data_IF_744948662470
#
_entry.id   IF_744948662470
#
_cell.length_a   1.000
_cell.length_b   1.000
_cell.length_c   1.000
_cell.angle_alpha   90.00
_cell.angle_beta   90.00
_cell.angle_gamma   90.00
#
_symmetry.space_group_name_H-M   'P 1'
#
loop_
_entity.id
_entity.type
_entity.pdbx_description
1 polymer ?
#
# COMPACT_ATOMS: atom_id res chain seq x y z
N UNK A 1 -10.72 -65.85 19.07
CA UNK A 1 -11.26 -64.60 18.36
C UNK A 1 -9.75 -63.37 18.53
N UNK A 2 -8.55 -63.44 19.06
CA UNK A 2 -7.70 -62.66 20.09
C UNK A 2 -6.71 -62.20 18.52
N UNK A 3 -6.91 -63.07 17.83
CA UNK A 3 -5.32 -63.03 17.22
C UNK A 3 -5.47 -61.75 15.84
N UNK A 4 -6.66 -61.84 15.41
CA UNK A 4 -7.14 -61.09 14.41
C UNK A 4 -7.62 -59.04 14.83
N UNK A 5 -7.88 -59.35 15.86
CA UNK A 5 -8.18 -58.04 16.17
C UNK A 5 -6.37 -57.13 16.71
N UNK A 6 -5.78 -58.15 17.60
CA UNK A 6 -4.25 -57.62 17.30
C UNK A 6 -3.62 -56.90 16.59
N UNK A 7 -3.60 -57.61 15.44
CA UNK A 7 -3.04 -57.72 14.03
C UNK A 7 -3.74 -56.40 13.72
N UNK A 8 -4.70 -56.22 13.49
CA UNK A 8 -5.75 -54.60 12.78
C UNK A 8 -5.13 -53.76 13.66
N UNK A 9 -4.97 -53.88 15.19
CA UNK A 9 -4.63 -52.54 15.82
C UNK A 9 -3.09 -52.30 16.03
N UNK A 10 -2.31 -53.72 15.64
CA UNK A 10 -0.53 -53.13 14.92
C UNK A 10 -0.84 -52.40 13.80
N UNK A 11 -1.44 -52.85 12.63
CA UNK A 11 -1.61 -51.96 11.61
C UNK A 11 -2.37 -51.06 11.58
N UNK A 12 -3.44 -50.57 12.36
CA UNK A 12 -3.92 -49.04 12.53
C UNK A 12 -2.36 -48.33 13.42
N UNK A 13 -2.21 -48.78 14.26
CA UNK A 13 -1.23 -47.66 15.16
C UNK A 13 -0.39 -47.46 13.76
N UNK A 14 0.11 -48.13 12.90
CA UNK A 14 1.56 -48.01 11.97
C UNK A 14 0.82 -46.80 10.71
N UNK A 15 -0.88 -46.76 10.62
CA UNK A 15 -0.75 -46.07 9.65
C UNK A 15 -1.65 -44.36 9.94
N UNK A 16 -2.09 -44.84 11.64
CA UNK A 16 -2.88 -43.84 12.12
C UNK A 16 -2.31 -42.27 11.68
N UNK A 17 -1.27 -42.13 11.91
CA UNK A 17 -0.68 -40.84 11.67
C UNK A 17 -0.40 -40.13 10.57
N UNK A 18 -0.58 -41.07 9.36
CA UNK A 18 -0.71 -40.89 7.93
C UNK A 18 -2.31 -40.74 7.18
N UNK A 19 -2.70 -41.32 7.76
CA UNK A 19 -4.28 -41.51 7.23
C UNK A 19 -5.23 -40.27 7.57
N UNK A 20 -5.63 -39.47 6.49
CA UNK A 20 -7.01 -38.73 6.83
C UNK A 20 -8.46 -39.19 7.13
N UNK A 21 -9.10 -38.68 7.59
CA UNK A 21 -10.29 -38.97 8.13
C UNK A 21 -11.19 -39.69 6.70
N UNK A 22 -11.21 -39.81 5.62
CA UNK A 22 -11.34 -40.09 4.58
C UNK A 22 -10.53 -41.47 4.72
N UNK A 23 -9.67 -41.24 4.01
CA UNK A 23 -8.32 -43.01 4.08
C UNK A 23 -9.15 -43.69 5.02
N UNK A 24 -9.00 -43.28 5.90
CA UNK A 24 -9.11 -43.93 7.53
C UNK A 24 -10.65 -44.87 7.39
N UNK A 25 -11.63 -44.15 7.06
CA UNK A 25 -12.93 -44.46 6.48
C UNK A 25 -13.45 -45.96 5.79
N UNK A 26 -12.20 -45.16 4.28
CA UNK A 26 -12.36 -46.99 3.36
C UNK A 26 -11.10 -48.25 3.90
N UNK A 27 -9.91 -47.30 4.32
CA UNK A 27 -9.07 -48.65 4.67
C UNK A 27 -10.28 -49.55 6.15
N UNK A 28 -10.91 -49.02 7.10
CA UNK A 28 -11.32 -49.37 7.74
C UNK A 28 -12.44 -50.69 7.41
N UNK A 29 -13.18 -49.99 6.35
CA UNK A 29 -14.19 -50.32 5.57
C UNK A 29 -13.96 -51.91 4.92
N UNK A 30 -12.73 -51.28 4.10
CA UNK A 30 -11.91 -52.57 3.30
C UNK A 30 -11.23 -53.97 4.32
N UNK A 31 -10.60 -53.79 5.40
CA UNK A 31 -10.95 -54.39 6.34
C UNK A 31 -11.71 -55.18 7.05
N UNK A 32 -12.70 -54.50 7.03
CA UNK A 32 -13.89 -55.28 7.71
C UNK A 32 -14.53 -55.90 6.52
N UNK A 33 -14.36 -55.24 5.62
CA UNK A 33 -15.25 -56.63 4.37
C UNK A 33 -14.17 -57.79 4.15
N UNK A 34 -13.03 -57.62 4.51
CA UNK A 34 -11.80 -58.92 4.30
C UNK A 34 -12.61 -60.07 5.34
N UNK A 35 -12.45 -59.54 6.32
CA UNK A 35 -12.81 -60.52 7.62
C UNK A 35 -14.80 -61.23 7.50
N UNK A 36 -15.55 -60.37 6.59
CA UNK A 36 -16.42 -61.69 6.02
C UNK A 36 -17.49 -61.54 7.90
N UNK A 37 -17.96 -62.39 8.14
CA UNK A 37 -19.32 -61.98 9.33
C UNK A 37 -18.50 -61.96 10.42
N UNK A 38 -18.89 -60.95 11.26
CA UNK A 38 -18.48 -60.26 12.47
C UNK A 38 -16.89 -59.31 12.17
N UNK A 39 -16.98 -59.09 11.19
CA UNK A 39 -15.05 -57.96 10.62
C UNK A 39 -15.27 -56.94 10.85
N UNK A 40 -16.93 -56.23 10.62
CA UNK A 40 -16.96 -54.85 11.43
C UNK A 40 -16.99 -54.70 12.74
N UNK A 41 -17.33 -55.30 13.79
CA UNK A 41 -17.05 -55.69 15.41
C UNK A 41 -15.62 -56.28 15.40
N UNK A 42 -15.03 -56.59 14.99
CA UNK A 42 -13.54 -56.81 15.20
C UNK A 42 -13.00 -55.47 14.77
N UNK A 43 -13.14 -54.73 13.47
CA UNK A 43 -12.59 -53.75 13.55
C UNK A 43 -12.65 -52.72 14.08
N UNK A 44 -14.18 -52.07 14.51
CA UNK A 44 -14.53 -51.33 15.54
C UNK A 44 -13.69 -51.36 16.52
N UNK A 45 -14.00 -52.99 17.43
CA UNK A 45 -12.77 -53.27 18.74
C UNK A 45 -11.31 -52.62 18.58
N UNK A 46 -10.46 -53.37 17.20
CA UNK A 46 -9.27 -52.49 17.16
C UNK A 46 -9.03 -51.31 16.93
N UNK A 47 -10.16 -50.28 16.53
CA UNK A 47 -9.80 -49.32 15.93
C UNK A 47 -10.31 -48.26 16.65
N UNK A 48 -11.43 -48.41 17.72
CA UNK A 48 -12.13 -47.46 18.54
C UNK A 48 -12.84 -46.66 17.69
N UNK A 49 -12.97 -47.26 15.98
CA UNK A 49 -13.80 -46.53 15.31
C UNK A 49 -14.98 -46.56 15.50
N UNK A 50 -16.34 -46.04 15.49
CA UNK A 50 -17.94 -46.54 15.60
C UNK A 50 -18.00 -47.15 14.26
N UNK A 51 -19.24 -48.37 14.70
CA UNK A 51 -19.39 -49.05 13.58
C UNK A 51 -20.22 -48.73 12.62
N UNK A 52 -20.74 -47.27 12.79
CA UNK A 52 -21.60 -46.36 11.80
C UNK A 52 -20.54 -46.11 10.72
N UNK A 53 -19.26 -45.52 11.14
CA UNK A 53 -18.03 -45.13 10.56
C UNK A 53 -17.46 -46.03 9.52
N UNK A 54 -17.54 -47.24 9.72
CA UNK A 54 -17.46 -48.51 9.00
C UNK A 54 -18.06 -48.70 7.87
N UNK A 55 -19.88 -48.86 8.62
CA UNK A 55 -20.82 -48.68 7.31
C UNK A 55 -20.64 -48.08 6.30
N UNK A 56 -20.93 -46.64 6.72
CA UNK A 56 -20.62 -45.48 5.57
C UNK A 56 -19.39 -45.67 4.63
N UNK A 57 -18.29 -46.00 4.86
CA UNK A 57 -17.34 -46.44 4.36
C UNK A 57 -17.20 -47.69 3.59
N UNK A 58 -17.78 -48.78 3.90
CA UNK A 58 -19.07 -49.79 3.25
C UNK A 58 -19.07 -49.35 2.17
N UNK A 59 -20.39 -48.43 2.37
CA UNK A 59 -21.92 -47.96 1.51
C UNK A 59 -21.11 -47.57 0.37
N UNK A 60 -19.45 -46.49 0.45
CA UNK A 60 -19.03 -45.61 -0.53
C UNK A 60 -18.12 -46.44 -1.14
N UNK A 61 -17.56 -47.67 -0.80
CA UNK A 61 -17.02 -48.43 -1.56
C UNK A 61 -17.60 -49.41 -2.56
N UNK A 62 -18.75 -49.78 -2.55
CA UNK A 62 -19.83 -50.41 -3.09
C UNK A 62 -20.22 -49.24 -4.14
N UNK A 63 -20.71 -48.42 -4.15
CA UNK A 63 -21.09 -46.65 -4.84
C UNK A 63 -20.28 -46.34 -5.85
N UNK A 64 -19.00 -47.33 -5.83
CA UNK A 64 -18.24 -47.16 -7.80
C UNK A 64 -17.01 -46.06 -7.21
N UNK A 65 -16.81 -45.30 -6.20
CA UNK A 65 -15.83 -44.56 -5.84
C UNK A 65 -16.21 -42.94 -5.71
N UNK A 66 -15.78 -41.88 -5.33
CA UNK A 66 -15.91 -40.71 -4.63
C UNK A 66 -17.11 -39.91 -5.21
N UNK A 67 -17.40 -39.78 -4.52
CA UNK A 67 -18.70 -38.46 -4.73
C UNK A 67 -17.68 -37.21 -5.89
N UNK A 68 -18.25 -37.00 -6.66
CA UNK A 68 -18.08 -35.98 -7.58
C UNK A 68 -16.82 -34.55 -7.10
N UNK A 69 -17.51 -34.07 -5.89
CA UNK A 69 -16.85 -33.46 -5.62
C UNK A 69 -15.43 -33.28 -4.68
N UNK A 70 -15.52 -35.14 -4.17
CA UNK A 70 -14.00 -35.23 -3.76
C UNK A 70 -12.99 -35.80 -4.59
N UNK A 71 -12.92 -35.64 -5.95
CA UNK A 71 -11.78 -35.57 -6.77
C UNK A 71 -10.94 -34.37 -7.12
N UNK A 72 -11.28 -33.21 -5.89
CA UNK A 72 -10.39 -32.12 -6.18
C UNK A 72 -9.57 -32.19 -5.02
N UNK A 73 -8.42 -32.44 -4.99
CA UNK A 73 -7.25 -32.35 -4.37
C UNK A 73 -7.36 -31.39 -2.97
N UNK A 74 -7.10 -31.99 -1.86
CA UNK A 74 -7.41 -31.24 -0.61
C UNK A 74 -8.95 -31.18 -0.18
N UNK A 75 -9.55 -31.39 -0.16
CA UNK A 75 -11.07 -31.40 -0.22
C UNK A 75 -11.47 -32.90 0.59
N UNK A 76 -11.58 -33.23 1.80
CA UNK A 76 -11.90 -34.27 3.12
C UNK A 76 -13.45 -34.13 3.28
N UNK A 77 -14.15 -33.38 3.21
CA UNK A 77 -15.50 -33.03 3.06
C UNK A 77 -16.46 -32.81 1.71
N UNK A 78 -17.83 -33.48 1.94
CA UNK A 78 -19.02 -33.03 1.29
C UNK A 78 -19.44 -31.63 1.00
N UNK A 79 -19.22 -31.23 0.15
CA UNK A 79 -20.69 -29.67 -0.17
C UNK A 79 -21.28 -30.26 1.26
N UNK A 80 -21.47 -28.34 1.92
CA UNK A 80 -22.38 -28.14 3.43
C UNK A 80 -21.86 -28.77 4.29
N UNK A 81 -20.84 -29.55 4.35
CA UNK A 81 -19.96 -30.14 5.71
C UNK A 81 -19.27 -29.07 6.14
N UNK A 82 -19.69 -28.38 6.56
CA UNK A 82 -18.65 -26.96 7.44
C UNK A 82 -19.95 -25.63 8.49
N UNK A 83 -19.08 -25.30 9.23
CA UNK A 83 -20.07 -24.25 9.97
C UNK A 83 -20.58 -23.42 9.18
N UNK A 84 -22.01 -23.63 9.56
CA UNK A 84 -22.66 -22.26 8.57
C UNK A 84 -22.17 -21.06 8.66
N UNK A 85 -22.85 -20.19 7.95
CA UNK A 85 -22.17 -18.51 7.16
C UNK A 85 -23.10 -18.22 8.95
N UNK A 86 -22.54 -17.06 9.37
CA UNK A 86 -23.61 -16.10 10.34
C UNK A 86 -24.73 -15.58 9.79
N UNK A 87 -24.60 -15.61 8.69
CA UNK A 87 -25.62 -14.99 7.69
C UNK A 87 -26.84 -15.80 7.85
N UNK A 88 -26.96 -17.18 7.66
CA UNK A 88 -27.45 -18.53 7.91
C UNK A 88 -27.96 -18.52 9.50
N UNK A 89 -27.63 -17.58 10.36
CA UNK A 89 -27.72 -18.16 11.98
C UNK A 89 -28.20 -17.10 12.03
N UNK A 90 -28.48 -15.52 11.25
CA UNK A 90 -28.61 -14.66 12.04
C UNK A 90 -29.00 -13.34 10.73
N UNK A 91 -30.28 -14.14 10.63
CA UNK A 91 -30.72 -13.12 9.42
C UNK A 91 -30.66 -11.50 9.44
N UNK A 92 -30.74 -11.09 10.13
CA UNK A 92 -31.09 -9.63 10.51
C UNK A 92 -29.47 -8.64 10.48
N UNK A 93 -28.73 -9.52 10.69
CA UNK A 93 -26.98 -9.00 10.89
C UNK A 93 -27.16 -8.23 9.47
N UNK A 94 -26.91 -8.46 8.71
CA UNK A 94 -27.40 -7.58 7.21
C UNK A 94 -27.59 -6.54 7.63
N UNK A 95 -29.28 -6.74 7.44
CA UNK A 95 -30.06 -5.16 7.69
C UNK A 95 -29.49 -4.64 8.63
N UNK A 96 -28.95 -4.79 9.97
CA UNK A 96 -28.51 -4.07 11.02
C UNK A 96 -26.80 -3.29 10.82
N UNK A 97 -26.77 -4.24 10.19
CA UNK A 97 -24.76 -3.50 9.91
C UNK A 97 -25.46 -2.42 8.02
N UNK A 98 -26.63 -2.64 7.09
CA UNK A 98 -27.08 -1.68 6.51
C UNK A 98 -27.21 -0.59 6.96
N UNK A 99 -27.84 -0.41 8.02
CA UNK A 99 -28.82 0.71 9.12
C UNK A 99 -27.05 1.19 9.60
N UNK A 100 -26.34 0.46 10.24
CA UNK A 100 -25.35 1.75 10.74
C UNK A 100 -24.19 2.19 9.30
N UNK A 101 -24.72 2.08 8.22
CA UNK A 101 -23.83 2.30 7.12
C UNK A 101 -24.79 3.58 6.51
N UNK A 102 -25.99 4.08 6.86
CA UNK A 102 -26.53 4.81 6.28
C UNK A 102 -26.30 6.34 6.85
N UNK A 103 -26.35 7.44 6.36
CA UNK A 103 -25.57 8.43 6.29
C UNK A 103 -25.87 9.49 7.42
N UNK A 104 -25.04 9.56 8.76
CA UNK A 104 -24.36 10.59 9.81
C UNK A 104 -23.96 11.52 8.26
N UNK A 105 -25.36 12.46 7.94
CA UNK A 105 -25.17 13.42 7.33
C UNK A 105 -24.22 14.46 6.89
N UNK A 106 -23.58 14.35 5.46
CA UNK A 106 -23.47 16.14 4.95
C UNK A 106 -23.46 15.21 3.25
N UNK A 107 -24.39 15.98 2.28
CA UNK A 107 -24.72 16.26 0.90
C UNK A 107 -25.41 15.04 0.22
N UNK A 108 -26.35 15.96 -0.23
CA UNK A 108 -27.46 16.11 -1.57
C UNK A 108 -28.27 14.22 -1.38
N UNK A 109 -29.63 14.79 -1.51
CA UNK A 109 -31.08 13.76 -1.56
C UNK A 109 -30.91 12.98 -2.25
N UNK A 110 -30.55 13.00 -3.50
CA UNK A 110 -30.79 12.52 -5.02
C UNK A 110 -29.50 11.50 -4.80
N UNK A 111 -28.78 11.07 -4.18
CA UNK A 111 -27.33 10.33 -5.23
C UNK A 111 -27.42 8.88 -3.67
N UNK A 112 -27.32 7.76 -3.59
CA UNK A 112 -27.14 7.19 -2.30
C UNK A 112 -25.76 6.52 -2.21
N UNK A 113 -24.83 7.76 -1.84
CA UNK A 113 -24.19 8.08 -1.21
C UNK A 113 -24.29 7.60 -0.22
N UNK A 114 -23.22 5.74 -0.38
CA UNK A 114 -23.22 5.11 1.08
C UNK A 114 -21.91 5.40 1.28
N UNK A 115 -21.64 5.88 2.60
CA UNK A 115 -20.54 5.73 3.35
C UNK A 115 -20.32 5.76 4.70
N UNK A 116 -18.97 5.08 5.61
CA UNK A 116 -19.47 5.04 7.11
C UNK A 116 -17.48 5.83 7.63
N UNK A 117 -17.49 6.57 8.57
CA UNK A 117 -16.49 7.32 9.30
C UNK A 117 -16.87 6.15 10.23
N UNK A 118 -17.14 5.27 11.13
CA UNK A 118 -16.46 4.58 11.61
C UNK A 118 -15.73 3.12 11.45
N UNK A 119 -14.59 3.08 11.82
CA UNK A 119 -13.95 1.59 11.66
C UNK A 119 -14.87 0.58 11.99
N UNK A 120 -14.03 -0.40 11.33
CA UNK A 120 -14.77 -2.13 11.11
C UNK A 120 -14.56 -2.90 12.84
N UNK A 121 -13.69 -2.37 13.58
CA UNK A 121 -14.10 -2.66 14.94
C UNK A 121 -14.93 -2.12 15.69
N UNK A 122 -15.36 -0.66 15.34
CA UNK A 122 -16.38 0.12 16.37
C UNK A 122 -17.63 -0.34 15.30
N UNK A 123 -18.10 -0.76 13.74
CA UNK A 123 -19.07 -1.86 13.81
C UNK A 123 -18.82 -2.70 14.64
N UNK A 124 -18.23 -3.83 14.73
CA UNK A 124 -18.19 -4.86 15.38
C UNK A 124 -19.19 -4.71 16.73
N UNK A 125 -18.37 -3.62 17.54
CA UNK A 125 -18.64 -3.22 18.75
C UNK A 125 -20.10 -3.20 19.10
N UNK A 126 -20.52 -2.52 17.66
CA UNK A 126 -21.78 -1.72 18.04
C UNK A 126 -23.42 -3.22 17.24
N UNK A 127 -22.74 -3.72 16.30
CA UNK A 127 -23.52 -5.24 16.13
C UNK A 127 -23.57 -5.68 17.16
N UNK A 128 -22.42 -5.63 18.08
CA UNK A 128 -22.22 -6.67 19.30
C UNK A 128 -23.16 -6.39 20.49
N UNK A 129 -23.32 -4.89 20.26
CA UNK A 129 -24.47 -4.51 21.13
C UNK A 129 -25.78 -4.77 21.06
N UNK A 130 -26.31 -4.81 19.47
CA UNK A 130 -27.07 -5.33 18.93
C UNK A 130 -27.59 -6.37 19.18
N UNK A 131 -26.88 -7.47 19.35
CA UNK A 131 -26.93 -8.93 20.08
C UNK A 131 -26.26 -9.43 18.71
N UNK A 132 -25.98 -8.84 18.11
CA UNK A 132 -24.69 -9.73 17.03
C UNK A 132 -23.65 -9.49 17.05
N UNK A 133 -23.38 -11.45 17.76
CA UNK A 133 -21.73 -11.48 18.23
C UNK A 133 -20.81 -11.34 17.16
N UNK A 134 -20.31 -10.58 17.04
CA UNK A 134 -19.69 -10.46 15.21
C UNK A 134 -18.00 -10.26 15.06
N UNK A 135 -17.00 -9.98 14.74
CA UNK A 135 -15.80 -9.79 15.21
C UNK A 135 -15.26 -8.61 14.11
N UNK A 136 -14.68 -7.92 14.26
CA UNK A 136 -14.00 -7.07 12.84
C UNK A 136 -13.83 -7.60 11.89
N UNK A 137 -12.81 -8.95 11.79
CA UNK A 137 -12.48 -9.77 10.32
C UNK A 137 -14.08 -9.91 9.71
N UNK A 138 -15.40 -10.34 10.59
CA UNK A 138 -16.30 -10.65 10.29
C UNK A 138 -17.24 -9.73 9.39
N UNK A 139 -17.14 -8.49 10.34
CA UNK A 139 -17.64 -7.41 9.14
C UNK A 139 -16.76 -6.46 7.80
N UNK A 140 -15.99 -6.73 8.00
CA UNK A 140 -14.79 -6.66 6.98
C UNK A 140 -15.41 -7.75 5.67
N UNK A 141 -15.41 -9.28 5.91
CA UNK A 141 -16.03 -9.98 4.75
C UNK A 141 -17.33 -9.72 4.57
N UNK A 142 -18.35 -8.97 5.34
CA UNK A 142 -19.68 -8.30 5.50
C UNK A 142 -19.51 -7.37 4.16
N UNK A 143 -18.90 -6.21 4.52
CA UNK A 143 -18.39 -4.95 3.72
C UNK A 143 -17.86 -5.24 2.31
N UNK A 144 -17.14 -6.76 2.53
CA UNK A 144 -16.69 -7.04 1.19
C UNK A 144 -17.89 -7.47 0.27
N UNK A 145 -18.76 -8.30 0.92
CA UNK A 145 -19.91 -8.59 0.51
C UNK A 145 -21.22 -7.89 -0.46
N UNK A 146 -20.96 -6.75 0.32
CA UNK A 146 -21.66 -5.55 0.34
C UNK A 146 -21.76 -4.91 -1.06
N UNK A 147 -19.83 -5.40 -1.33
CA UNK A 147 -19.72 -4.11 -2.69
C UNK A 147 -18.83 -2.85 -2.26
N UNK A 148 -18.68 -3.22 -0.82
CA UNK A 148 -17.50 -1.48 -0.05
C UNK A 148 -16.51 -2.42 -0.15
N UNK A 149 -15.53 -1.37 -0.26
CA UNK A 149 -13.54 -1.35 -0.58
C UNK A 149 -13.04 -0.21 0.49
N UNK A 150 -12.13 -0.38 0.97
CA UNK A 150 -11.56 0.83 1.29
C UNK A 150 -10.75 2.50 0.50
N UNK A 151 -11.66 3.00 0.93
CA UNK A 151 -10.86 3.79 -0.46
C UNK A 151 -10.09 4.97 0.05
N UNK A 152 -9.02 4.87 -0.35
CA UNK A 152 -8.31 6.22 -0.27
C UNK A 152 -8.76 7.47 -1.28
N UNK A 153 -8.74 8.66 -0.83
CA UNK A 153 -9.39 9.74 -1.14
C UNK A 153 -8.62 10.14 -2.29
N UNK A 154 -8.81 9.96 -3.62
CA UNK A 154 -8.17 9.98 -4.62
C UNK A 154 -8.37 11.88 -5.16
N UNK A 155 -7.36 12.50 -5.78
CA UNK A 155 -7.25 13.92 -5.65
C UNK A 155 -7.52 13.57 -7.51
N UNK A 156 -8.73 13.80 -7.87
CA UNK A 156 -9.54 13.88 -9.36
C UNK A 156 -10.13 14.40 -9.80
N UNK A 157 -10.66 15.70 -8.57
CA UNK A 157 -11.16 16.54 -9.02
C UNK A 157 -10.24 18.03 -9.38
N UNK A 158 -9.53 17.75 -10.95
CA UNK A 158 -8.74 18.68 -11.31
C UNK A 158 -9.68 19.97 -12.12
N UNK A 159 -9.57 21.13 -11.91
CA UNK A 159 -10.68 22.16 -12.45
C UNK A 159 -10.91 21.70 -14.02
N UNK A 160 -12.10 22.11 -14.77
CA UNK A 160 -12.42 22.27 -16.03
C UNK A 160 -11.61 21.97 -17.06
N UNK A 161 -11.13 20.80 -17.53
CA UNK A 161 -10.54 20.66 -18.98
C UNK A 161 -10.46 21.68 -20.03
N UNK A 162 -8.92 22.25 -19.96
CA UNK A 162 -9.08 23.69 -20.59
C UNK A 162 -8.24 23.31 -21.83
N UNK A 163 -8.85 23.21 -22.90
CA UNK A 163 -7.91 22.89 -24.83
C UNK A 163 -6.56 23.23 -24.65
N UNK A 164 -6.14 24.54 -23.96
CA UNK A 164 -4.53 24.99 -24.13
C UNK A 164 -3.51 24.08 -23.15
N UNK A 165 -4.33 23.38 -21.75
CA UNK A 165 -3.15 22.62 -21.28
C UNK A 165 -2.77 21.72 -22.12
N UNK A 166 -2.96 20.96 -23.61
CA UNK A 166 -2.45 19.83 -23.73
C UNK A 166 -1.20 20.76 -24.95
N UNK A 167 -1.63 22.09 -25.57
CA UNK A 167 -0.66 22.60 -26.27
C UNK A 167 0.71 22.77 -25.19
N UNK A 168 0.16 23.54 -24.08
CA UNK A 168 0.93 24.16 -23.25
C UNK A 168 2.26 22.52 -22.44
N UNK A 169 1.33 21.34 -22.60
CA UNK A 169 2.21 20.15 -22.34
C UNK A 169 3.07 19.55 -23.25
N UNK A 170 2.52 19.95 -24.82
CA UNK A 170 3.46 19.37 -26.17
C UNK A 170 4.47 20.54 -26.12
N UNK A 171 4.27 21.74 -25.95
CA UNK A 171 5.43 22.89 -25.89
C UNK A 171 6.82 22.46 -25.03
N UNK A 172 5.93 22.20 -23.61
CA UNK A 172 7.17 21.74 -22.71
C UNK A 172 7.87 20.80 -23.30
N UNK A 173 7.18 19.30 -23.53
CA UNK A 173 7.37 18.38 -24.39
C UNK A 173 8.97 18.59 -24.98
N UNK A 174 8.27 19.23 -26.47
CA UNK A 174 9.02 19.25 -27.40
C UNK A 174 10.35 20.50 -26.91
N UNK A 175 10.30 21.28 -26.27
CA UNK A 175 11.69 22.09 -25.38
C UNK A 175 12.71 21.48 -24.74
N UNK A 176 12.18 20.43 -24.11
CA UNK A 176 12.51 19.49 -23.34
C UNK A 176 13.35 18.50 -24.45
N UNK A 177 12.42 18.29 -25.33
CA UNK A 177 13.60 17.11 -25.77
C UNK A 177 14.60 17.70 -27.02
N UNK A 178 14.05 19.24 -27.72
CA UNK A 178 15.35 19.83 -27.71
C UNK A 178 16.44 20.07 -27.41
N UNK A 179 16.06 20.46 -26.18
CA UNK A 179 17.61 20.61 -25.26
C UNK A 179 18.18 19.37 -24.77
N UNK A 180 17.43 18.72 -25.11
CA UNK A 180 18.19 17.27 -24.55
C UNK A 180 18.98 16.81 -25.82
N UNK A 181 18.17 16.86 -26.85
CA UNK A 181 19.25 16.16 -28.33
C UNK A 181 20.31 17.56 -28.12
N UNK A 182 20.69 18.25 -27.72
CA UNK A 182 21.73 18.79 -27.81
C UNK A 182 23.08 19.39 -26.87
N UNK A 183 22.30 18.33 -25.74
CA UNK A 183 22.88 17.84 -24.44
C UNK A 183 23.27 19.34 -23.30
N UNK A 184 22.08 19.95 -23.56
CA UNK A 184 22.04 21.25 -22.42
C UNK A 184 20.88 20.41 -20.94
N UNK A 185 21.68 20.58 -19.84
CA UNK A 185 20.50 20.81 -19.03
C UNK A 185 19.11 20.86 -18.79
N UNK A 186 18.08 19.76 -18.59
CA UNK A 186 17.16 19.83 -18.66
C UNK A 186 16.82 19.24 -16.34
N UNK A 187 15.80 20.46 -15.68
CA UNK A 187 15.36 19.93 -15.00
C UNK A 187 14.19 20.00 -14.51
N UNK A 188 13.71 19.76 -13.51
CA UNK A 188 12.51 19.14 -13.16
C UNK A 188 12.41 20.09 -11.34
N UNK A 189 11.88 21.27 -11.03
CA UNK A 189 11.80 21.74 -10.04
C UNK A 189 11.09 21.85 -8.54
N UNK A 190 10.68 21.84 -7.99
CA UNK A 190 9.66 21.77 -6.52
C UNK A 190 10.05 22.20 -5.15
N UNK A 191 9.12 22.77 -4.80
CA UNK A 191 9.40 22.50 -3.05
C UNK A 191 8.55 21.15 -2.23
N UNK A 192 8.92 20.57 -1.91
CA UNK A 192 8.19 19.66 -1.02
C UNK A 192 7.30 20.39 -0.04
N UNK A 193 6.29 19.78 0.51
CA UNK A 193 5.72 19.86 1.80
C UNK A 193 5.93 19.80 2.82
N UNK A 194 6.14 21.32 3.61
CA UNK A 194 6.62 21.43 5.40
C UNK A 194 6.61 20.13 5.90
N UNK A 195 7.76 19.11 6.40
CA UNK A 195 8.01 18.37 7.42
C UNK A 195 8.05 18.66 8.97
N UNK A 196 7.63 18.18 9.87
CA UNK A 196 7.94 18.70 11.02
C UNK A 196 9.13 17.83 11.56
N UNK A 197 10.17 18.35 12.18
CA UNK A 197 11.51 17.87 12.72
C UNK A 197 11.19 17.21 13.82
N UNK A 198 11.09 16.06 14.41
CA UNK A 198 10.73 15.64 15.93
C UNK A 198 10.25 14.33 16.02
N UNK A 199 10.16 13.73 17.03
CA UNK A 199 9.35 12.18 17.35
C UNK A 199 7.90 12.21 16.60
N UNK A 200 7.84 12.79 15.37
CA UNK A 200 6.08 12.82 14.65
C UNK A 200 5.86 11.59 14.38
N UNK A 201 4.47 11.04 14.67
CA UNK A 201 3.55 10.32 13.78
C UNK A 201 3.59 10.26 12.83
N UNK A 202 5.02 9.74 11.58
CA UNK A 202 4.85 9.76 10.29
C UNK A 202 3.87 8.73 9.92
N UNK A 203 3.21 8.90 8.56
CA UNK A 203 2.32 7.93 8.58
C UNK A 203 2.67 6.24 7.24
N UNK A 204 2.82 5.22 8.07
CA UNK A 204 3.62 4.42 7.78
C UNK A 204 3.81 3.34 9.11
N UNK A 205 4.05 2.11 8.15
CA UNK A 205 4.25 1.13 9.13
C UNK A 205 5.43 0.16 8.37
N UNK A 206 6.96 0.34 9.46
CA UNK A 206 7.67 -0.49 9.17
C UNK A 206 7.79 -2.13 10.59
N UNK A 207 8.58 -2.77 9.75
CA UNK A 207 8.86 -4.13 10.78
C UNK A 207 10.05 -3.90 11.57
N UNK A 208 9.36 -3.99 12.74
CA UNK A 208 10.40 -3.61 14.44
C UNK A 208 10.38 -4.96 15.32
N UNK A 209 11.23 -5.44 15.98
CA UNK A 209 10.91 -6.36 16.63
C UNK A 209 9.82 -6.21 17.73
N UNK A 210 8.98 -7.47 17.54
CA UNK A 210 7.81 -7.51 18.71
C UNK A 210 7.97 -7.09 19.75
N UNK A 211 6.77 -5.81 20.11
CA UNK A 211 7.34 -5.06 21.21
C UNK A 211 7.84 -4.20 21.28
N UNK A 212 8.64 -3.70 20.61
CA UNK A 212 9.47 -2.16 21.02
C UNK A 212 9.24 -1.62 19.93
N UNK A 213 7.62 -0.82 19.58
CA UNK A 213 7.09 0.37 19.02
C UNK A 213 8.25 1.72 18.82
N UNK A 214 8.89 2.33 17.73
CA UNK A 214 9.13 3.51 18.03
C UNK A 214 8.17 4.61 18.92
N UNK A 215 8.19 5.24 19.86
CA UNK A 215 7.61 6.18 20.74
C UNK A 215 7.89 7.15 20.05
N UNK A 216 6.70 7.67 19.77
CA UNK A 216 6.74 9.35 19.04
C UNK A 216 5.20 10.35 19.85
N UNK A 217 5.80 11.57 19.64
CA UNK A 217 4.93 12.12 20.53
C UNK A 217 3.61 12.25 20.63
N UNK A 218 2.76 12.22 21.45
CA UNK A 218 0.91 12.18 21.08
C UNK A 218 0.74 13.59 20.89
N UNK A 219 1.15 15.09 20.70
CA UNK A 219 1.40 16.13 20.07
C UNK A 219 2.04 16.46 18.84
N UNK A 220 1.60 17.06 17.86
CA UNK A 220 2.05 17.53 16.74
C UNK A 220 2.84 18.91 17.08
N UNK A 221 3.21 19.48 18.58
CA UNK A 221 3.92 20.72 18.68
C UNK A 221 5.32 20.34 18.21
N UNK A 222 5.12 22.07 17.06
CA UNK A 222 6.50 22.01 16.28
C UNK A 222 7.45 22.35 17.72
N UNK A 223 8.82 21.79 17.51
CA UNK A 223 9.44 22.09 18.34
C UNK A 223 10.53 23.28 18.13
N UNK A 224 10.12 24.69 19.19
CA UNK A 224 10.55 26.23 18.79
C UNK A 224 12.72 25.39 18.45
N UNK A 225 13.06 24.68 18.29
CA UNK A 225 14.62 24.75 18.60
C UNK A 225 14.67 24.15 17.29
N UNK A 226 13.95 22.98 16.62
CA UNK A 226 13.97 21.52 15.88
C UNK A 226 13.32 22.49 14.43
N UNK A 227 12.17 23.19 14.69
CA UNK A 227 11.20 23.86 13.73
C UNK A 227 11.05 23.04 12.56
N UNK A 228 10.43 23.35 11.13
CA UNK A 228 10.04 22.73 10.17
C UNK A 228 11.46 22.80 9.30
N UNK A 229 10.99 21.89 8.22
CA UNK A 229 12.03 21.80 7.22
C UNK A 229 11.08 21.88 6.09
N UNK A 230 12.12 22.59 4.65
CA UNK A 230 11.87 22.70 3.74
C UNK A 230 12.24 21.87 2.78
N UNK A 231 11.99 20.80 2.32
CA UNK A 231 13.02 20.00 1.16
C UNK A 231 12.78 20.55 -0.30
N UNK A 232 13.81 21.46 -0.87
CA UNK A 232 13.35 21.83 -2.17
C UNK A 232 14.13 20.99 -2.65
N UNK A 233 13.85 20.65 -3.93
CA UNK A 233 14.47 19.34 -4.98
C UNK A 233 14.80 19.98 -6.70
N UNK A 234 15.66 19.36 -6.57
CA UNK A 234 16.34 19.62 -8.01
C UNK A 234 16.36 18.13 -8.78
N UNK A 235 15.75 17.77 -9.89
CA UNK A 235 15.64 16.78 -10.55
C UNK A 235 15.87 17.06 -11.79
N UNK A 236 16.94 16.34 -12.27
CA UNK A 236 17.83 16.40 -13.39
C UNK A 236 16.97 15.17 -14.44
N UNK A 237 16.22 15.39 -15.33
CA UNK A 237 15.39 14.52 -16.13
C UNK A 237 16.27 13.48 -17.12
N UNK A 238 17.14 13.93 -17.54
CA UNK A 238 18.17 13.73 -18.49
C UNK A 238 18.87 12.25 -18.21
N UNK A 239 19.76 12.73 -16.70
CA UNK A 239 20.65 11.98 -15.94
C UNK A 239 20.04 11.04 -15.24
N UNK A 240 18.48 11.49 -14.43
CA UNK A 240 17.89 10.51 -13.12
C UNK A 240 18.56 10.89 -12.17
N UNK A 241 19.29 11.83 -12.26
CA UNK A 241 19.64 12.48 -10.58
C UNK A 241 19.13 13.23 -9.78
N UNK A 242 19.11 13.17 -8.36
CA UNK A 242 18.10 14.33 -7.75
C UNK A 242 18.93 15.06 -6.90
N UNK A 243 18.76 16.31 -6.53
CA UNK A 243 19.54 17.45 -5.88
C UNK A 243 18.36 17.55 -4.48
N UNK A 244 18.45 17.45 -3.44
CA UNK A 244 17.62 18.48 -2.07
C UNK A 244 18.50 19.21 -1.09
N UNK A 245 18.06 20.42 -1.04
CA UNK A 245 18.36 21.14 -0.14
C UNK A 245 17.16 21.23 0.85
N UNK A 246 18.09 20.88 2.19
CA UNK A 246 16.99 21.01 3.36
C UNK A 246 16.67 22.16 3.64
N UNK A 247 15.75 22.98 3.68
CA UNK A 247 15.94 24.90 4.11
C UNK A 247 15.32 24.67 5.42
N UNK A 248 16.13 25.37 6.70
CA UNK A 248 15.70 25.66 8.03
C UNK A 248 14.90 26.60 8.30
N UNK A 249 14.33 27.68 7.17
CA UNK A 249 13.46 28.40 7.17
C UNK A 249 12.08 28.79 6.10
N UNK A 250 11.90 29.47 5.59
CA UNK A 250 10.93 29.76 4.53
C UNK A 250 11.18 29.49 3.38
N UNK A 251 10.39 28.67 2.56
CA UNK A 251 10.18 28.67 1.38
C UNK A 251 9.94 29.78 0.14
N UNK A 252 10.81 30.46 0.21
CA UNK A 252 11.73 31.63 -0.72
C UNK A 252 11.98 31.60 -2.21
N UNK A 253 11.48 32.49 -2.86
CA UNK A 253 12.34 32.62 -4.45
C UNK A 253 13.75 32.13 -4.20
N UNK A 254 14.10 32.94 -3.18
CA UNK A 254 15.87 32.95 -2.65
C UNK A 254 16.41 31.70 -2.83
N UNK A 255 15.46 30.91 -1.72
CA UNK A 255 15.99 29.77 -1.42
C UNK A 255 15.35 28.68 -2.57
N UNK A 256 14.93 29.00 -3.12
CA UNK A 256 14.74 27.93 -4.49
C UNK A 256 15.93 28.29 -5.29
N UNK A 257 16.32 29.20 -5.78
CA UNK A 257 17.57 29.44 -6.94
C UNK A 257 18.72 29.29 -6.23
N UNK A 258 18.98 29.64 -4.97
CA UNK A 258 20.09 28.96 -4.53
C UNK A 258 19.92 27.55 -4.30
N UNK A 259 19.25 26.42 -4.25
CA UNK A 259 19.24 25.65 -4.04
C UNK A 259 19.41 25.16 -5.61
N UNK A 260 18.94 25.85 -7.09
CA UNK A 260 19.26 24.89 -8.28
C UNK A 260 20.93 25.21 -8.46
N UNK A 261 21.36 26.96 -8.14
CA UNK A 261 22.78 27.53 -7.90
C UNK A 261 23.58 26.22 -6.90
N UNK A 262 23.47 25.60 -6.13
CA UNK A 262 24.03 24.82 -5.33
C UNK A 262 24.63 23.76 -6.15
N UNK A 263 22.94 23.23 -6.96
CA UNK A 263 22.87 21.85 -7.96
C UNK A 263 23.48 21.95 -8.88
N UNK A 264 23.74 22.85 -9.69
CA UNK A 264 24.78 23.55 -10.21
C UNK A 264 26.26 23.38 -10.10
N UNK A 265 26.70 23.74 -9.43
CA UNK A 265 28.24 23.63 -8.66
C UNK A 265 28.62 22.44 -8.64
N UNK A 266 27.20 21.48 -7.48
CA UNK A 266 27.64 20.37 -7.10
C UNK A 266 27.58 19.43 -8.01
N UNK A 267 26.73 19.27 -8.71
CA UNK A 267 26.43 18.33 -9.57
C UNK A 267 26.35 18.88 -11.00
N UNK A 268 25.57 19.61 -11.45
CA UNK A 268 25.59 20.14 -13.26
C UNK A 268 26.67 19.98 -13.69
N UNK A 269 27.68 21.13 -13.70
CA UNK A 269 28.69 21.80 -14.25
C UNK A 269 29.63 20.56 -14.35
N UNK A 270 29.74 19.58 -13.76
CA UNK A 270 30.55 18.44 -14.37
C UNK A 270 30.16 17.05 -15.25
N UNK A 271 28.60 17.48 -14.89
CA UNK A 271 28.03 17.13 -16.21
C UNK A 271 27.81 17.33 -17.33
N UNK A 272 27.90 18.75 -16.95
CA UNK A 272 27.46 19.55 -18.48
C UNK A 272 28.71 20.39 -18.88
N UNK A 273 29.59 20.26 -19.60
CA UNK A 273 31.03 21.48 -19.64
C UNK A 273 30.70 22.36 -20.22
N UNK A 274 29.66 22.16 -21.08
CA UNK A 274 29.72 22.77 -22.54
C UNK A 274 28.07 23.31 -22.60
N UNK A 275 27.53 23.78 -21.27
CA UNK A 275 26.29 23.95 -21.30
C UNK A 275 26.15 25.90 -21.49
N UNK A 276 25.50 26.30 -22.24
CA UNK A 276 24.81 27.69 -22.40
C UNK A 276 23.57 27.69 -22.02
N UNK A 277 22.42 26.82 -22.13
CA UNK A 277 21.08 26.87 -21.32
C UNK A 277 20.93 25.95 -20.69
N UNK A 278 20.04 26.17 -19.75
CA UNK A 278 19.11 25.84 -18.90
C UNK A 278 17.68 25.31 -18.87
N UNK A 279 17.10 24.50 -19.19
CA UNK A 279 15.77 24.62 -19.01
C UNK A 279 15.54 23.93 -17.48
N UNK A 280 14.07 24.53 -16.90
CA UNK A 280 13.32 24.49 -16.00
C UNK A 280 12.25 24.21 -15.87
N UNK A 281 11.52 22.71 -15.24
CA UNK A 281 10.19 22.88 -15.79
C UNK A 281 9.57 22.81 -13.49
N UNK A 282 8.69 23.85 -13.83
CA UNK A 282 8.20 24.43 -12.72
C UNK A 282 6.86 24.17 -12.25
N UNK A 283 6.04 24.14 -11.12
CA UNK A 283 4.81 24.42 -10.68
C UNK A 283 4.53 25.88 -10.75
N UNK A 284 3.32 26.31 -11.35
CA UNK A 284 3.05 27.59 -10.93
C UNK A 284 2.79 28.09 -10.12
N UNK A 285 3.30 27.59 -8.29
CA UNK A 285 2.91 27.91 -7.43
C UNK A 285 4.28 28.47 -5.80
N UNK A 286 3.70 28.78 -4.89
CA UNK A 286 4.83 28.36 -4.17
C UNK A 286 6.35 29.55 -4.69
N UNK A 287 7.33 29.40 -4.22
CA UNK A 287 8.58 30.07 -4.08
C UNK A 287 9.09 30.34 -5.87
N UNK A 288 8.82 29.50 -6.48
CA UNK A 288 8.93 29.43 -7.92
C UNK A 288 7.62 30.18 -8.71
N UNK A 289 7.14 30.49 -8.27
CA UNK A 289 5.40 30.60 -9.19
C UNK A 289 5.63 32.33 -10.13
N UNK A 290 5.07 31.85 -11.59
CA UNK A 290 5.38 32.44 -12.36
C UNK A 290 4.80 34.11 -12.04
N UNK A 291 4.36 34.74 -11.65
CA UNK A 291 3.85 35.78 -11.19
C UNK A 291 4.88 36.61 -10.19
N UNK A 292 5.99 35.63 -9.31
CA UNK A 292 6.91 36.08 -8.71
C UNK A 292 7.75 36.92 -9.13
N UNK A 293 8.07 38.24 -8.76
CA UNK A 293 8.75 39.19 -9.26
C UNK A 293 10.68 38.55 -8.60
N UNK A 294 10.37 38.23 -7.24
CA UNK A 294 11.77 38.08 -6.85
C UNK A 294 12.15 36.93 -7.47
N UNK A 295 11.38 35.40 -8.34
CA UNK A 295 11.63 34.39 -9.08
C UNK A 295 12.11 34.82 -9.62
N UNK A 296 12.07 35.81 -10.66
CA UNK A 296 12.54 36.26 -11.99
C UNK A 296 13.84 37.22 -12.11
N UNK A 297 13.76 38.16 -10.70
CA UNK A 297 15.01 38.81 -10.10
C UNK A 297 16.37 37.51 -10.32
N UNK A 298 16.08 36.56 -9.23
CA UNK A 298 17.20 35.94 -8.56
C UNK A 298 17.50 34.89 -9.67
N UNK A 299 16.88 34.46 -10.41
CA UNK A 299 17.26 33.68 -11.87
C UNK A 299 17.71 34.42 -12.86
N UNK A 300 17.67 35.23 -13.01
CA UNK A 300 18.06 36.26 -13.78
C UNK A 300 19.50 36.89 -13.74
N UNK A 301 19.92 36.74 -11.95
CA UNK A 301 21.36 36.76 -11.40
C UNK A 301 21.70 35.87 -11.66
N UNK A 302 20.82 34.78 -11.55
CA UNK A 302 21.74 33.28 -11.42
C UNK A 302 22.63 33.39 -12.92
N UNK A 303 21.34 33.64 -13.66
CA UNK A 303 21.64 33.35 -15.25
C UNK A 303 22.88 34.28 -16.07
N UNK A 304 22.84 35.02 -15.20
CA UNK A 304 24.31 36.37 -15.19
C UNK A 304 25.58 35.94 -14.88
N UNK A 305 25.32 35.43 -13.68
CA UNK A 305 26.70 34.52 -12.79
C UNK A 305 27.14 33.65 -13.64
N UNK A 306 25.94 32.85 -14.07
CA UNK A 306 26.16 31.37 -14.54
C UNK A 306 26.48 31.36 -16.21
N UNK A 307 26.71 32.59 -16.66
CA UNK A 307 26.72 32.76 -18.28
C UNK A 307 25.59 32.31 -19.38
N UNK A 308 24.50 31.55 -18.89
CA UNK A 308 23.45 31.48 -19.84
C UNK A 308 22.32 31.14 -19.58
N UNK A 309 21.74 31.01 -20.77
CA UNK A 309 20.33 31.40 -20.76
C UNK A 309 19.50 30.31 -20.31
N UNK A 310 18.57 30.86 -19.58
CA UNK A 310 17.51 30.07 -18.11
C UNK A 310 16.50 30.01 -18.88
N UNK A 311 15.89 29.39 -19.41
CA UNK A 311 14.26 29.03 -19.75
C UNK A 311 13.67 28.34 -18.98
N UNK A 312 12.62 28.69 -18.39
CA UNK A 312 10.93 28.64 -17.17
C UNK A 312 10.06 28.58 -18.35
N UNK A 313 10.02 27.12 -17.93
CA UNK A 313 8.46 26.33 -18.24
C UNK A 313 7.73 25.73 -17.49
N UNK A 314 6.32 26.64 -16.99
CA UNK A 314 5.62 26.00 -15.63
C UNK A 314 4.59 25.48 -16.45
N UNK A 315 4.05 24.69 -15.21
CA UNK A 315 2.89 24.14 -15.59
C UNK A 315 1.87 24.29 -16.15
N UNK A 316 1.06 23.67 -16.28
CA UNK A 316 -0.74 24.38 -16.25
C UNK A 316 -0.91 24.64 -14.53
N UNK A 317 -2.23 25.22 -14.05
CA UNK A 317 -2.36 25.19 -12.98
C UNK A 317 -3.46 23.81 -12.49
N UNK A 318 -3.23 23.24 -11.52
CA UNK A 318 -3.78 21.97 -10.95
C UNK A 318 -2.82 20.60 -11.73
N UNK A 319 -1.97 20.76 -12.30
CA UNK A 319 -1.35 20.00 -13.20
C UNK A 319 -0.01 19.58 -12.18
N UNK A 320 0.31 19.76 -11.16
CA UNK A 320 1.33 19.27 -10.20
C UNK A 320 1.86 18.02 -10.26
N UNK A 321 1.10 17.19 -10.19
CA UNK A 321 0.85 15.39 -10.64
C UNK A 321 2.00 15.37 -11.62
N UNK A 322 2.01 16.42 -13.04
CA UNK A 322 2.72 15.82 -13.93
C UNK A 322 3.97 16.19 -13.96
N UNK A 323 4.65 17.16 -12.92
CA UNK A 323 5.90 17.68 -12.31
C UNK A 323 6.70 16.36 -12.18
N UNK A 324 7.83 15.90 -12.64
CA UNK A 324 8.50 14.90 -13.04
C UNK A 324 9.14 14.60 -11.93
N UNK A 325 9.79 15.80 -10.85
CA UNK A 325 10.12 15.70 -9.57
C UNK A 325 9.03 15.35 -8.41
N UNK A 326 7.93 15.43 -8.44
CA UNK A 326 7.07 14.61 -7.67
C UNK A 326 7.12 12.86 -7.84
N UNK A 327 6.72 12.39 -9.02
CA UNK A 327 6.89 11.51 -8.80
C UNK A 327 7.73 10.22 -9.38
N UNK A 328 9.02 10.99 -9.63
CA UNK A 328 10.58 10.58 -9.89
C UNK A 328 11.20 10.27 -8.67
N UNK A 329 11.33 11.52 -7.48
CA UNK A 329 12.03 12.16 -6.29
C UNK A 329 10.97 12.08 -4.83
N UNK A 330 9.95 12.83 -5.10
CA UNK A 330 9.40 13.04 -3.91
C UNK A 330 8.63 12.01 -3.57
N UNK A 331 7.93 11.23 -4.53
CA UNK A 331 7.35 10.03 -4.11
C UNK A 331 8.14 8.73 -3.45
N UNK A 332 9.41 8.79 -3.84
CA UNK A 332 10.54 7.58 -3.43
C UNK A 332 10.63 8.52 -1.80
N UNK A 333 11.31 9.95 -1.42
CA UNK A 333 11.39 10.45 0.05
C UNK A 333 10.65 10.19 0.60
N UNK A 334 8.90 10.25 0.08
CA UNK A 334 7.92 9.89 1.05
C UNK A 334 7.82 8.55 1.76
N UNK A 335 7.91 7.64 0.80
CA UNK A 335 8.38 5.86 1.07
C UNK A 335 9.55 5.81 2.08
N UNK A 336 10.17 6.70 1.52
CA UNK A 336 11.48 6.40 2.68
C UNK A 336 11.59 6.88 4.14
N UNK A 337 10.00 7.56 4.44
CA UNK A 337 10.14 8.39 5.70
C UNK A 337 9.12 7.91 6.27
N UNK A 338 8.30 6.69 5.60
CA UNK A 338 7.28 5.95 5.81
C UNK A 338 7.59 4.92 7.29
N UNK A 339 6.71 5.52 8.26
CA UNK A 339 6.91 5.43 9.72
C UNK A 339 8.22 5.04 10.61
N UNK A 340 9.07 5.86 9.54
CA UNK A 340 10.53 6.71 11.09
C UNK A 340 10.22 8.11 10.89
N UNK A 341 10.23 8.12 12.66
CA UNK A 341 10.34 9.78 12.97
C UNK A 341 11.46 10.49 12.39
N UNK A 342 11.20 11.74 11.84
CA UNK A 342 12.57 12.84 11.86
C UNK A 342 12.78 13.56 12.56
N UNK A 343 13.53 11.95 13.98
CA UNK A 343 14.04 13.22 14.98
C UNK A 343 15.01 14.35 14.42
N UNK A 344 15.85 14.10 13.97
CA UNK A 344 17.01 15.34 13.88
C UNK A 344 16.98 15.87 11.93
N UNK A 345 17.26 16.70 11.95
CA UNK A 345 17.31 17.17 10.64
C UNK A 345 18.77 16.32 9.47
N UNK A 346 19.65 15.84 10.18
CA UNK A 346 20.56 15.15 9.93
C UNK A 346 19.84 13.37 9.48
N UNK A 347 18.83 13.14 10.28
CA UNK A 347 18.34 11.87 9.83
C UNK A 347 17.58 12.17 8.48
N UNK A 348 16.90 13.35 8.74
CA UNK A 348 15.97 13.45 7.03
C UNK A 348 17.19 13.37 5.60
N UNK A 349 17.95 14.38 6.00
CA UNK A 349 19.20 14.57 4.79
C UNK A 349 19.74 12.90 4.59
N UNK A 350 19.75 12.20 5.81
CA UNK A 350 20.21 10.70 5.69
C UNK A 350 19.29 9.90 4.88
N UNK A 351 17.85 9.99 5.05
CA UNK A 351 16.63 9.49 4.81
C UNK A 351 16.64 9.69 2.99
N UNK A 352 16.88 10.81 2.90
CA UNK A 352 16.99 11.48 1.40
C UNK A 352 17.98 10.88 0.86
N UNK A 353 19.15 10.74 1.10
CA UNK A 353 20.76 10.91 0.31
C UNK A 353 20.09 8.91 0.34
N UNK A 354 19.69 8.14 1.85
CA UNK A 354 19.83 6.63 1.24
C UNK A 354 18.59 6.37 0.38
N UNK A 355 17.76 6.93 -0.63
CA UNK A 355 16.20 6.88 -1.28
C UNK A 355 16.66 6.41 -2.83
N UNK A 356 16.88 5.07 -2.55
CA UNK A 356 16.76 4.12 -4.34
C UNK A 356 15.71 3.35 -4.69
N UNK A 357 15.91 3.61 -5.80
CA UNK A 357 14.97 2.46 -6.98
C UNK A 357 15.44 1.60 -8.10
N UNK A 358 14.58 1.19 -8.40
CA UNK A 358 14.66 -0.24 -9.09
C UNK A 358 15.88 0.61 -10.69
N UNK A 359 14.94 1.37 -11.02
CA UNK A 359 15.85 2.05 -11.79
C UNK A 359 17.04 2.91 -10.99
N UNK A 360 18.32 3.05 -11.24
CA UNK A 360 19.19 3.59 -10.19
C UNK A 360 18.93 5.50 -10.30
N UNK A 361 17.81 5.38 -9.06
CA UNK A 361 17.82 6.92 -8.84
C UNK A 361 19.17 7.51 -7.93
N UNK A 362 19.80 8.51 -8.07
CA UNK A 362 21.43 8.72 -7.44
C UNK A 362 20.43 10.22 -6.72
N UNK A 363 20.05 10.37 -5.61
CA UNK A 363 20.28 12.03 -4.72
C UNK A 363 20.50 12.12 -3.95
N UNK A 364 21.39 13.62 -3.83
CA UNK A 364 22.47 13.81 -3.50
C UNK A 364 21.91 15.06 -2.30
N UNK A 365 21.87 15.23 -1.21
CA UNK A 365 21.15 15.97 -0.13
C UNK A 365 22.02 16.74 0.32
N UNK A 366 22.17 18.23 0.49
CA UNK A 366 22.40 19.30 1.04
C UNK A 366 21.57 19.95 2.34
#
# INVERSE_FOLDING_TARGET
MSNTVEKIKVKYGYLRSHLDEKVLRLWAAVEAQSLGRGGISQVSEATSLSRTTIYVGISELKSGGPDIDSRLPGRIRRTGGGRKKLKEKDPSLLQDLDKLLEPATRGDPETPLRWTCKSTTKLAEELTARGHPVSQRTVCNLLDELGYSLQANRKTKEGSSHPDRDKQFMHISDKVKELQSIGQPVISVDAKKKEKIGEFKNGGQEWEKKGSPAEVNVYDFVDPVLGKVTPYGVYDITTNKGWVNVGIDHDTSEFAVESIRRWWREMGSPLYPNANQLLITADGGGSNGSRIRLWKLELQKLADELGMTINVCHFPPGTSKWNKIEHKMFSFISQNWRGRPLITREVAVNLIGNTRTKKVLRLQPN
#
